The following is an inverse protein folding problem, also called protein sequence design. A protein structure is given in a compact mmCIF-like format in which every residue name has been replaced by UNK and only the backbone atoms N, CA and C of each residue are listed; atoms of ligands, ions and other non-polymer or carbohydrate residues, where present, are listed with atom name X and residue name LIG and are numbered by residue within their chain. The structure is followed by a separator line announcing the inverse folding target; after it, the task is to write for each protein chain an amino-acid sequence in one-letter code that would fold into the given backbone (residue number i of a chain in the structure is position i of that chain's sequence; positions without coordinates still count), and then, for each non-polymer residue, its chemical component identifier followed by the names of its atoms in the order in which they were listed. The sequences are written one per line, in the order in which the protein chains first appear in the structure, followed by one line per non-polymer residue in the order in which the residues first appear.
data_IF_267202377621
#
_entry.id   IF_267202377621
#
_cell.length_a   1.000
_cell.length_b   1.000
_cell.length_c   1.000
_cell.angle_alpha   90.00
_cell.angle_beta   90.00
_cell.angle_gamma   90.00
#
_symmetry.space_group_name_H-M   'P 1'
#
loop_
_entity.id
_entity.type
_entity.pdbx_description
1 polymer ?
#
# COMPACT_ATOMS: atom_id res chain seq x y z
N UNK A 1 8.21 -1.18 5.63
CA UNK A 1 7.20 -0.50 4.92
C UNK A 1 5.80 -0.36 5.84
N UNK A 2 6.10 -0.32 7.15
CA UNK A 2 4.94 0.58 7.82
C UNK A 2 4.73 1.84 7.70
N UNK A 3 5.83 2.70 7.17
CA UNK A 3 5.58 4.06 6.80
C UNK A 3 4.59 3.86 5.72
N UNK A 4 4.59 3.36 4.80
CA UNK A 4 3.44 3.68 2.97
C UNK A 4 2.02 3.06 4.04
N UNK A 5 1.66 2.52 4.57
CA UNK A 5 0.66 2.00 4.78
C UNK A 5 -0.42 3.33 5.36
N UNK A 6 0.00 4.07 5.46
CA UNK A 6 -0.47 5.68 6.15
C UNK A 6 0.09 6.85 5.77
N UNK A 7 -0.41 7.94 5.20
CA UNK A 7 0.06 9.12 4.84
C UNK A 7 0.37 9.59 5.90
N UNK A 8 -0.75 9.88 7.02
CA UNK A 8 -0.78 10.47 7.98
C UNK A 8 0.12 10.02 9.48
N UNK A 9 0.73 8.93 9.28
CA UNK A 9 1.28 8.14 10.42
C UNK A 9 2.93 8.07 10.01
N UNK A 10 3.78 8.96 10.56
CA UNK A 10 5.20 8.72 10.11
C UNK A 10 5.76 8.09 11.20
N UNK A 11 6.76 7.22 10.84
CA UNK A 11 7.07 6.48 11.95
C UNK A 11 8.86 6.70 12.17
N UNK A 12 9.45 6.28 13.07
CA UNK A 12 11.08 6.01 13.62
C UNK A 12 11.44 5.48 12.05
N UNK A 13 12.56 5.67 11.81
CA UNK A 13 13.21 4.92 10.40
C UNK A 13 14.18 3.95 11.04
N UNK A 14 13.58 2.59 11.10
CA UNK A 14 14.31 2.19 11.14
C UNK A 14 15.53 1.33 10.33
N UNK A 15 16.58 1.01 10.23
CA UNK A 15 17.74 0.67 9.63
C UNK A 15 17.46 0.34 7.81
N UNK A 16 18.20 0.89 6.92
CA UNK A 16 17.41 0.51 5.50
C UNK A 16 17.37 -1.10 5.20
N UNK A 17 17.79 -2.11 6.41
CA UNK A 17 17.47 -3.73 5.98
C UNK A 17 16.79 -3.97 7.28
N UNK A 18 15.44 -3.74 7.74
CA UNK A 18 15.12 -4.60 9.06
C UNK A 18 14.97 -5.60 8.55
N UNK A 19 15.70 -6.77 9.31
CA UNK A 19 15.40 -8.10 8.91
C UNK A 19 14.09 -8.45 10.21
N UNK A 20 13.73 -9.66 9.92
CA UNK A 20 12.88 -9.89 10.71
C UNK A 20 13.68 -10.42 12.14
N UNK A 21 13.32 -10.55 13.16
CA UNK A 21 14.12 -10.80 14.89
C UNK A 21 13.99 -12.38 14.64
N UNK A 22 15.11 -13.06 14.91
CA UNK A 22 15.37 -14.21 14.49
C UNK A 22 14.41 -14.99 15.54
N UNK A 23 13.59 -14.61 16.41
CA UNK A 23 12.44 -14.99 17.04
C UNK A 23 11.08 -14.22 17.23
N UNK A 24 10.19 -14.41 16.55
CA UNK A 24 8.76 -13.95 16.88
C UNK A 24 7.64 -14.66 17.19
N UNK A 25 6.54 -13.95 17.81
CA UNK A 25 5.28 -14.97 18.21
C UNK A 25 4.17 -13.91 17.80
N UNK A 26 3.42 -14.53 16.59
CA UNK A 26 2.23 -13.95 16.68
C UNK A 26 1.13 -13.96 17.86
N UNK A 27 0.64 -12.63 18.14
CA UNK A 27 -0.35 -12.64 19.28
C UNK A 27 -2.07 -11.81 18.84
N UNK A 28 -3.01 -11.82 19.36
CA UNK A 28 -3.84 -11.31 18.94
C UNK A 28 -4.24 -9.95 20.57
N UNK A 29 -4.11 -9.22 20.28
CA UNK A 29 -5.06 -8.19 21.36
C UNK A 29 -5.84 -8.18 22.23
N UNK A 30 -6.29 -8.96 23.70
CA UNK A 30 -7.77 -8.74 24.68
C UNK A 30 -7.80 -7.61 25.50
N UNK A 31 -8.92 -6.79 24.52
CA UNK A 31 -9.36 -5.83 24.50
C UNK A 31 -9.65 -5.60 26.23
N UNK A 32 -9.64 -4.40 26.69
CA UNK A 32 -9.68 -4.58 28.05
C UNK A 32 -11.26 -4.36 28.21
N UNK A 33 -11.47 -4.99 30.25
CA UNK A 33 -12.89 -4.75 30.08
C UNK A 33 -13.79 -3.28 30.50
N UNK A 34 -13.02 -2.36 30.20
CA UNK A 34 -13.27 -0.63 29.97
C UNK A 34 -13.90 0.08 29.02
N UNK A 35 -13.43 -0.59 28.19
CA UNK A 35 -13.24 0.05 26.38
C UNK A 35 -14.07 -0.97 25.48
N UNK A 36 -15.69 -0.97 25.75
CA UNK A 36 -16.56 -1.38 25.06
C UNK A 36 -16.84 -0.74 23.65
N UNK A 37 -16.91 0.68 23.30
CA UNK A 37 -17.16 1.18 22.21
C UNK A 37 -16.56 1.70 21.52
N UNK A 38 -15.00 2.02 22.21
CA UNK A 38 -13.84 2.69 21.43
C UNK A 38 -12.80 2.37 21.33
N UNK A 39 -12.36 1.40 21.97
CA UNK A 39 -11.42 0.41 21.60
C UNK A 39 -11.71 -1.20 21.00
N UNK A 40 -12.60 -1.54 21.24
CA UNK A 40 -13.10 -3.03 20.74
C UNK A 40 -13.61 -2.91 19.42
N UNK A 41 -12.81 -4.00 18.69
CA UNK A 41 -13.61 -4.17 17.30
C UNK A 41 -14.49 -5.89 17.41
N UNK A 42 -15.37 -5.51 16.81
CA UNK A 42 -17.20 -5.96 16.66
C UNK A 42 -16.27 -7.55 15.57
N UNK A 43 -16.94 -8.34 16.11
CA UNK A 43 -16.59 -9.75 16.20
C UNK A 43 -16.60 -9.90 14.42
N UNK A 44 -17.50 -9.43 13.66
CA UNK A 44 -17.63 -10.07 11.78
C UNK A 44 -16.57 -8.97 11.62
N UNK A 45 -15.61 -7.82 11.76
CA UNK A 45 -14.76 -7.29 11.07
C UNK A 45 -13.66 -7.42 11.99
N UNK A 46 -13.25 -8.46 13.20
CA UNK A 46 -12.19 -8.90 13.24
C UNK A 46 -11.17 -9.95 12.42
N UNK A 47 -10.35 -9.40 11.57
CA UNK A 47 -9.70 -10.62 10.43
C UNK A 47 -8.33 -11.50 11.12
N UNK A 48 -7.71 -12.24 10.71
CA UNK A 48 -6.74 -13.19 11.16
C UNK A 48 -5.14 -13.19 11.18
N UNK A 49 -5.46 -11.76 9.95
CA UNK A 49 -3.60 -11.50 9.55
C UNK A 49 -4.24 -9.77 9.19
N UNK A 50 -3.05 -9.15 9.68
CA UNK A 50 -2.42 -7.79 9.11
C UNK A 50 -2.68 -7.11 7.46
N UNK A 51 -2.60 -8.45 6.97
CA UNK A 51 -2.44 -7.98 5.38
C UNK A 51 -4.41 -7.88 5.22
N UNK A 52 -5.08 -8.94 5.84
CA UNK A 52 -6.30 -9.05 5.26
C UNK A 52 -7.25 -7.56 6.18
N UNK A 53 -6.55 -7.12 7.42
CA UNK A 53 -7.25 -5.28 7.81
C UNK A 53 -6.25 -4.43 6.31
N UNK A 54 -5.51 -4.20 6.58
CA UNK A 54 -4.71 -3.96 5.19
C UNK A 54 -6.04 -3.81 3.84
N UNK A 55 -6.28 -5.12 3.72
CA UNK A 55 -6.89 -4.70 2.10
C UNK A 55 -8.26 -4.44 2.78
N UNK A 56 -8.80 -5.04 3.80
CA UNK A 56 -10.25 -4.01 4.06
C UNK A 56 -10.02 -2.75 4.11
N UNK A 57 -9.07 -1.76 4.17
CA UNK A 57 -9.18 -0.46 4.49
C UNK A 57 -8.50 0.07 3.16
N UNK A 58 -7.70 -0.78 2.47
CA UNK A 58 -8.25 -0.62 0.71
C UNK A 58 -9.60 -1.52 0.24
N UNK A 59 -10.03 -1.41 -1.00
CA UNK A 59 -11.46 -1.47 -1.14
C UNK A 59 -12.02 -0.51 -0.58
N UNK A 60 -11.95 -0.07 0.60
CA UNK A 60 -12.86 1.45 1.15
C UNK A 60 -12.24 2.55 0.40
N UNK A 61 -10.60 2.93 0.85
CA UNK A 61 -10.05 4.04 0.34
C UNK A 61 -9.83 4.32 -0.69
N UNK A 62 -9.33 2.90 -1.66
CA UNK A 62 -8.61 3.34 -3.22
C UNK A 62 -7.68 3.58 -3.41
N UNK A 63 -6.78 3.94 -2.23
CA UNK A 63 -6.01 4.72 -2.18
C UNK A 63 -4.64 4.12 -2.89
N UNK A 64 -4.10 2.98 -2.47
CA UNK A 64 -3.15 2.25 -3.10
C UNK A 64 -3.15 2.02 -4.39
N UNK A 65 -4.24 1.66 -5.27
CA UNK A 65 -4.99 1.42 -6.26
C UNK A 65 -4.39 2.93 -7.19
N UNK A 66 -4.84 3.73 -6.80
CA UNK A 66 -4.53 5.24 -7.03
C UNK A 66 -3.01 5.48 -7.24
N UNK A 67 -2.55 5.25 -6.10
CA UNK A 67 -0.87 5.61 -5.92
C UNK A 67 -0.14 5.07 -6.93
N UNK A 68 -0.44 3.66 -6.90
CA UNK A 68 0.34 2.87 -7.84
C UNK A 68 0.26 3.05 -9.68
N UNK A 69 -1.11 3.29 -9.86
CA UNK A 69 -1.36 3.99 -10.97
C UNK A 69 -0.73 5.21 -11.41
N UNK A 70 -0.99 6.01 -10.43
CA UNK A 70 0.28 7.67 -10.48
C UNK A 70 1.49 7.16 -10.86
N UNK A 71 2.49 6.45 -10.06
CA UNK A 71 3.34 5.66 -9.46
C UNK A 71 3.91 4.45 -11.37
N UNK A 72 3.07 4.43 -11.94
CA UNK A 72 2.85 3.55 -12.87
C UNK A 72 2.95 4.62 -14.29
N UNK A 73 2.62 5.80 -14.33
CA UNK A 73 2.60 6.40 -15.29
C UNK A 73 3.77 6.81 -15.54
N UNK A 74 4.54 7.48 -14.16
CA UNK A 74 5.47 8.61 -14.17
C UNK A 74 6.46 7.62 -14.55
N UNK A 75 6.77 6.66 -13.87
CA UNK A 75 7.48 5.34 -14.26
C UNK A 75 7.27 5.09 -16.07
N UNK A 76 6.52 4.88 -16.69
CA UNK A 76 6.19 4.34 -18.17
C UNK A 76 6.67 5.86 -18.77
N UNK A 77 6.13 7.03 -18.16
CA UNK A 77 6.77 8.53 -19.42
C UNK A 77 8.49 8.25 -19.91
N UNK A 78 8.30 8.36 -21.13
CA UNK A 78 9.59 8.33 -21.68
C UNK A 78 10.25 7.16 -22.17
N UNK A 79 9.61 6.41 -21.82
CA UNK A 79 10.00 4.73 -22.17
C UNK A 79 9.27 3.99 -23.29
N UNK A 80 9.59 3.08 -23.77
CA UNK A 80 9.43 2.61 -25.36
C UNK A 80 7.86 2.95 -25.39
N UNK A 81 6.85 2.64 -25.25
CA UNK A 81 5.69 2.65 -25.74
C UNK A 81 6.10 4.79 -26.49
N UNK A 82 6.74 5.78 -25.68
CA UNK A 82 6.70 6.96 -26.32
C UNK A 82 7.38 7.06 -27.13
N UNK A 83 8.41 6.52 -27.24
CA UNK A 83 9.73 6.06 -28.61
C UNK A 83 8.58 5.99 -29.93
N UNK A 84 8.36 4.93 -29.60
CA UNK A 84 7.48 3.97 -30.76
C UNK A 84 6.14 4.78 -31.22
N UNK A 85 5.44 5.35 -30.32
CA UNK A 85 4.61 6.23 -30.88
C UNK A 85 5.17 7.94 -31.23
N UNK A 86 6.16 8.11 -31.13
CA UNK A 86 7.01 9.25 -32.04
C UNK A 86 7.47 8.51 -33.52
N UNK A 87 7.68 7.20 -33.09
CA UNK A 87 8.12 7.18 -34.47
C UNK A 87 6.84 6.71 -35.45
N UNK A 88 5.79 6.33 -34.87
CA UNK A 88 4.66 6.02 -35.62
C UNK A 88 4.11 7.45 -36.28
N UNK A 89 4.58 8.74 -35.21
CA UNK A 89 3.55 10.14 -35.79
C UNK A 89 4.74 10.66 -36.81
N UNK A 90 6.37 10.29 -36.93
CA UNK A 90 6.98 10.77 -37.98
C UNK A 90 6.60 10.09 -39.39
N UNK A 91 6.99 8.58 -39.06
CA UNK A 91 6.10 8.03 -40.49
C UNK A 91 4.96 7.78 -41.24
N UNK A 92 3.95 8.81 -40.40
CA UNK A 92 2.42 8.92 -40.63
C UNK A 92 2.38 10.46 -42.02
N UNK A 93 3.76 11.34 -41.38
CA UNK A 93 3.82 12.14 -41.76
C UNK A 93 4.91 12.33 -43.08
N UNK A 94 5.52 11.16 -43.47
CA UNK A 94 6.31 10.80 -44.74
C UNK A 94 5.59 10.26 -45.81
N UNK A 95 4.17 10.29 -45.64
CA UNK A 95 2.92 9.42 -46.41
C UNK A 95 2.48 10.57 -46.81
#
# INVERSE_FOLDING_TARGET
MRSVLDPKRHYKKEGGNAQPPKYSQLGTIIEGPTEFFSGRIAKKDRKKTFVEDALALERETKRFASKYREIQTSKQSGKKSFYNNLRAKRNRRSK
#
